data_IF_333582548693
#
_entry.id   IF_333582548693
#
_cell.length_a   1.000
_cell.length_b   1.000
_cell.length_c   1.000
_cell.angle_alpha   90.00
_cell.angle_beta   90.00
_cell.angle_gamma   90.00
#
_symmetry.space_group_name_H-M   'P 1'
#
loop_
_entity.id
_entity.type
_entity.pdbx_description
1 polymer ?
#
# COMPACT_ATOMS: atom_id res chain seq x y z
N UNK A 1 -0.74 5.04 11.24
CA UNK A 1 -0.72 6.76 11.46
C UNK A 1 -1.40 7.27 9.68
N UNK A 2 -1.58 7.23 8.95
CA UNK A 2 -2.38 7.96 7.99
C UNK A 2 -3.78 7.04 7.46
N UNK A 3 -4.21 5.86 8.08
CA UNK A 3 -5.36 5.08 8.50
C UNK A 3 -6.34 6.39 9.38
N UNK A 4 -5.30 6.44 10.17
CA UNK A 4 -5.82 7.40 11.45
C UNK A 4 -6.42 8.66 10.92
N UNK A 5 -5.11 9.47 10.30
CA UNK A 5 -5.79 10.57 9.78
C UNK A 5 -7.12 10.68 9.15
N UNK A 6 -7.29 9.56 8.08
CA UNK A 6 -8.37 9.56 7.61
C UNK A 6 -9.32 9.26 8.06
N UNK A 7 -9.58 8.36 9.17
CA UNK A 7 -10.79 8.21 9.80
C UNK A 7 -11.26 9.76 10.63
N UNK A 8 -10.08 10.51 11.07
CA UNK A 8 -10.31 12.01 11.85
C UNK A 8 -10.97 12.92 10.31
N UNK A 9 -11.02 12.39 8.92
CA UNK A 9 -11.68 13.41 8.40
C UNK A 9 -10.36 14.47 7.32
N UNK A 10 -9.09 14.06 7.81
CA UNK A 10 -8.24 15.15 7.35
C UNK A 10 -8.21 15.31 5.77
N UNK A 11 -8.33 14.02 5.47
CA UNK A 11 -8.38 14.35 4.12
C UNK A 11 -9.50 14.66 3.08
N UNK A 12 -10.44 14.81 4.00
CA UNK A 12 -12.22 15.13 2.90
C UNK A 12 -12.56 14.10 2.88
N UNK A 13 -13.31 13.47 1.73
CA UNK A 13 -13.92 12.40 1.47
C UNK A 13 -12.64 12.08 0.31
N UNK A 14 -12.18 10.81 0.63
CA UNK A 14 -11.26 9.69 -0.34
C UNK A 14 -11.81 9.57 -1.88
N UNK A 15 -11.43 9.78 -3.05
CA UNK A 15 -11.64 10.11 -4.07
C UNK A 15 -10.54 8.55 -4.56
N UNK A 16 -9.70 8.58 -4.53
CA UNK A 16 -8.54 7.45 -5.01
C UNK A 16 -7.32 7.35 -4.22
N UNK A 17 -7.37 5.88 -4.74
CA UNK A 17 -5.42 5.38 -4.02
C UNK A 17 -4.95 4.88 -4.69
N UNK A 18 -3.85 4.55 -4.29
CA UNK A 18 -2.96 3.88 -5.56
C UNK A 18 -1.78 2.90 -4.56
N UNK A 19 -1.74 1.90 -4.94
CA UNK A 19 -0.65 0.53 -4.14
C UNK A 19 0.01 -0.21 -5.18
N UNK A 20 1.29 -0.30 -4.65
CA UNK A 20 1.76 -1.33 -5.55
C UNK A 20 3.31 -2.84 -4.79
N UNK A 21 2.96 -3.22 -5.38
CA UNK A 21 3.92 -4.36 -5.42
C UNK A 21 4.99 -4.49 -6.23
N UNK A 22 6.48 -3.14 -6.18
CA UNK A 22 7.49 -3.30 -6.61
C UNK A 22 9.09 -3.87 -6.09
N UNK A 23 8.87 -4.88 -6.32
CA UNK A 23 10.06 -5.89 -6.29
C UNK A 23 10.48 -6.87 -6.72
N UNK A 24 11.94 -6.66 -7.22
CA UNK A 24 12.80 -7.43 -8.48
C UNK A 24 12.95 -8.86 -7.21
N UNK A 25 12.54 -9.74 -7.60
CA UNK A 25 12.57 -10.93 -7.36
C UNK A 25 13.84 -11.66 -8.04
N UNK A 26 14.62 -11.35 -9.25
CA UNK A 26 15.58 -11.93 -9.86
C UNK A 26 16.62 -12.21 -8.98
N UNK A 27 17.29 -11.56 -7.82
CA UNK A 27 18.25 -12.21 -7.13
C UNK A 27 17.57 -12.98 -5.95
N UNK A 28 16.46 -13.46 -5.92
CA UNK A 28 16.06 -14.38 -4.74
C UNK A 28 15.41 -15.78 -5.68
N UNK A 29 15.43 -15.84 -6.70
CA UNK A 29 15.12 -17.10 -7.94
C UNK A 29 15.34 -17.77 -7.19
N UNK A 30 16.29 -18.65 -6.99
CA UNK A 30 16.78 -19.76 -6.14
C UNK A 30 15.99 -20.11 -4.94
N UNK A 31 16.11 -18.78 -4.00
CA UNK A 31 15.19 -19.44 -2.79
C UNK A 31 13.68 -19.45 -3.36
N UNK A 32 12.98 -19.30 -4.72
CA UNK A 32 11.70 -19.07 -4.71
C UNK A 32 11.36 -20.51 -5.45
N UNK A 33 12.55 -21.08 -6.13
CA UNK A 33 12.53 -22.13 -7.31
C UNK A 33 11.95 -24.02 -6.29
N UNK A 34 10.93 -23.71 -6.72
CA UNK A 34 10.35 -24.88 -5.97
C UNK A 34 9.17 -24.70 -4.56
N UNK A 35 9.22 -23.51 -4.83
CA UNK A 35 7.98 -22.90 -4.24
C UNK A 35 6.78 -22.41 -4.88
N UNK A 36 5.69 -22.71 -3.87
CA UNK A 36 4.23 -22.04 -4.74
C UNK A 36 4.15 -20.52 -5.18
N UNK A 37 5.02 -19.91 -5.09
CA UNK A 37 4.94 -18.37 -5.21
C UNK A 37 5.77 -18.58 -6.84
N UNK A 38 6.64 -19.15 -7.20
CA UNK A 38 6.95 -19.37 -8.52
C UNK A 38 6.06 -19.63 -9.32
N UNK A 39 5.60 -20.60 -8.91
CA UNK A 39 5.24 -22.00 -9.72
C UNK A 39 3.81 -21.29 -10.36
N UNK A 40 3.40 -20.55 -9.63
CA UNK A 40 2.27 -19.72 -9.41
C UNK A 40 1.91 -18.39 -10.35
N UNK A 41 3.01 -17.92 -10.51
CA UNK A 41 3.76 -17.10 -11.44
C UNK A 41 3.96 -17.63 -12.62
N UNK A 42 4.63 -19.12 -12.81
CA UNK A 42 4.44 -19.63 -14.11
C UNK A 42 3.31 -19.51 -14.49
N UNK A 43 2.20 -19.68 -13.98
CA UNK A 43 0.91 -20.51 -14.44
C UNK A 43 0.00 -19.54 -14.57
N UNK A 44 0.00 -18.04 -14.26
CA UNK A 44 -0.79 -17.31 -14.04
C UNK A 44 -0.85 -15.77 -14.48
N UNK A 45 -1.39 -15.07 -14.96
CA UNK A 45 -1.38 -13.67 -15.21
C UNK A 45 -1.64 -12.84 -14.42
N UNK A 46 -1.43 -11.77 -14.77
CA UNK A 46 -2.23 -10.21 -13.83
C UNK A 46 -1.30 -9.91 -12.29
N UNK A 47 -2.26 -9.16 -11.42
CA UNK A 47 -0.90 -9.43 -10.38
C UNK A 47 -1.18 -10.44 -9.41
N UNK A 48 -0.57 -11.04 -9.49
CA UNK A 48 -0.56 -12.63 -8.50
C UNK A 48 -0.04 -12.12 -7.00
N UNK A 49 -0.07 -11.06 -6.64
CA UNK A 49 0.61 -10.55 -5.52
C UNK A 49 0.02 -9.56 -5.01
N UNK A 50 -1.47 -8.96 -5.36
CA UNK A 50 -2.04 -7.87 -4.90
C UNK A 50 -2.52 -7.26 -3.30
N UNK A 51 -1.86 -8.37 -2.46
CA UNK A 51 -2.65 -8.06 -0.95
C UNK A 51 -1.66 -6.44 -0.50
N UNK A 52 -0.71 -6.27 -0.81
CA UNK A 52 0.83 -5.29 -0.73
C UNK A 52 -0.25 -4.04 -1.10
N UNK A 53 -0.31 -4.01 -2.16
CA UNK A 53 -1.41 -2.40 -2.67
C UNK A 53 -3.03 -2.67 -2.26
N UNK A 54 -3.93 -3.97 -2.49
CA UNK A 54 -5.17 -3.48 -2.25
C UNK A 54 -5.56 -3.64 -0.78
N UNK A 55 -4.57 -4.16 -0.07
CA UNK A 55 -5.19 -4.30 1.54
C UNK A 55 -5.46 -2.99 2.15
N UNK A 56 -4.30 -2.12 2.43
CA UNK A 56 -4.75 -0.82 2.60
C UNK A 56 -5.51 0.28 1.72
N UNK A 57 -5.54 0.36 0.67
CA UNK A 57 -7.07 0.70 0.06
C UNK A 57 -7.98 0.19 0.29
N UNK A 58 -8.21 -1.30 0.62
CA UNK A 58 -9.40 -1.18 0.79
C UNK A 58 -9.89 -1.40 2.22
N UNK A 59 -8.93 -0.69 3.50
CA UNK A 59 -9.22 -0.35 5.04
C UNK A 59 -9.39 1.23 4.58
N UNK A 60 -9.09 2.24 3.78
CA UNK A 60 -9.08 3.30 3.81
C UNK A 60 -10.65 3.92 2.84
N UNK A 61 -11.11 2.95 2.01
CA UNK A 61 -12.39 2.85 1.55
C UNK A 61 -13.44 2.26 2.27
N UNK A 62 -12.93 1.31 2.98
CA UNK A 62 -14.35 0.94 3.70
C UNK A 62 -15.00 -0.41 3.16
N UNK A 63 -14.01 -0.89 2.38
CA UNK A 63 -14.44 -1.89 1.62
C UNK A 63 -15.29 -3.03 2.07
N UNK A 64 -16.15 -3.25 1.75
CA UNK A 64 -17.38 -4.50 2.68
C UNK A 64 -17.89 -3.84 4.06
N UNK A 65 -17.04 -2.40 4.51
CA UNK A 65 -18.01 -1.65 5.34
C UNK A 65 -19.00 -0.54 5.34
N UNK A 66 -19.10 -0.23 4.21
CA UNK A 66 -19.51 1.04 3.51
C UNK A 66 -19.55 1.40 2.04
N UNK A 67 -18.28 0.84 1.53
CA UNK A 67 -18.02 0.76 -0.07
C UNK A 67 -17.75 -0.50 -0.38
N UNK A 68 -17.78 -1.05 -1.64
CA UNK A 68 -17.50 -2.14 -2.43
C UNK A 68 -17.03 -2.03 -3.96
N UNK A 69 -15.92 -3.23 -4.56
CA UNK A 69 -15.99 -3.51 -5.56
C UNK A 69 -16.79 -3.12 -6.52
N UNK A 70 -17.00 -2.99 -7.47
CA UNK A 70 -17.53 -2.51 -8.66
C UNK A 70 -17.39 -3.47 -9.72
N UNK A 71 -16.30 -3.17 -10.34
CA UNK A 71 -15.11 -3.42 -11.75
C UNK A 71 -14.04 -3.10 -11.56
N UNK A 72 -13.20 -4.10 -12.51
CA UNK A 72 -11.85 -3.56 -13.09
C UNK A 72 -11.27 -3.72 -14.14
N UNK A 73 -10.67 -3.21 -14.48
CA UNK A 73 -9.95 -3.05 -15.78
C UNK A 73 -8.29 -3.62 -15.28
N UNK A 74 -8.18 -4.51 -16.47
CA UNK A 74 -6.08 -4.75 -15.77
C UNK A 74 -5.44 -5.24 -17.09
N UNK A 75 -4.73 -4.45 -17.49
CA UNK A 75 -3.71 -4.80 -19.11
C UNK A 75 -2.20 -4.82 -17.98
N UNK A 76 -1.53 -6.05 -18.83
CA UNK A 76 -0.58 -6.48 -18.37
C UNK A 76 0.84 -6.63 -19.37
N UNK A 77 2.25 -6.25 -19.64
CA UNK A 77 2.77 -6.28 -20.39
C UNK A 77 3.26 -7.81 -20.78
N UNK A 78 4.04 -7.82 -21.83
CA UNK A 78 4.81 -9.46 -22.03
C UNK A 78 5.79 -9.75 -20.82
N UNK A 79 5.96 -11.19 -20.63
CA UNK A 79 6.67 -11.38 -19.82
C UNK A 79 7.94 -11.67 -21.02
N UNK A 80 8.90 -10.54 -20.02
CA UNK A 80 9.94 -10.75 -20.68
C UNK A 80 11.07 -11.40 -20.08
N UNK A 81 11.19 -10.55 -19.03
CA UNK A 81 12.10 -10.80 -17.76
C UNK A 81 12.24 -12.05 -17.09
N UNK A 82 10.72 -11.97 -16.83
CA UNK A 82 10.11 -13.39 -16.30
C UNK A 82 10.44 -14.70 -16.97
N UNK A 83 10.28 -14.41 -18.17
CA UNK A 83 10.61 -15.83 -19.21
C UNK A 83 11.87 -16.09 -19.47
N UNK A 84 12.89 -15.16 -19.80
CA UNK A 84 14.14 -15.21 -19.72
C UNK A 84 14.82 -16.17 -18.37
N UNK A 85 14.52 -15.55 -17.48
CA UNK A 85 14.73 -16.09 -16.06
C UNK A 85 14.45 -17.52 -15.90
N UNK A 86 13.18 -17.90 -16.09
CA UNK A 86 12.35 -19.29 -16.01
C UNK A 86 13.03 -20.09 -17.09
N UNK A 87 13.41 -19.67 -18.11
CA UNK A 87 14.31 -20.51 -19.21
C UNK A 87 15.99 -20.77 -19.00
N UNK A 88 16.76 -19.70 -18.26
CA UNK A 88 17.97 -19.52 -18.04
C UNK A 88 18.03 -20.64 -17.02
N UNK A 89 16.79 -20.51 -15.67
CA UNK A 89 17.03 -21.22 -14.10
C UNK A 89 16.37 -22.04 -13.70
N UNK A 90 15.29 -22.43 -14.94
CA UNK A 90 14.50 -23.78 -14.82
C UNK A 90 14.40 -24.34 -16.01
N UNK A 91 15.16 -24.06 -17.30
CA UNK A 91 14.60 -24.70 -18.48
C UNK A 91 12.98 -24.63 -19.09
N UNK A 92 12.23 -23.83 -18.38
CA UNK A 92 11.01 -23.51 -18.90
C UNK A 92 10.40 -22.87 -20.13
N UNK A 93 10.19 -23.56 -20.65
CA UNK A 93 9.99 -22.77 -22.12
C UNK A 93 8.62 -21.73 -22.16
N UNK A 94 7.78 -21.27 -20.99
CA UNK A 94 6.27 -20.49 -20.48
C UNK A 94 7.00 -20.17 -19.33
N UNK A 95 6.19 -18.47 -19.00
CA UNK A 95 6.14 -17.97 -17.72
C UNK A 95 5.06 -17.01 -18.22
N UNK A 96 4.30 -17.30 -17.89
CA UNK A 96 2.41 -16.58 -17.96
C UNK A 96 2.06 -14.93 -17.45
N UNK A 97 3.22 -14.85 -15.59
CA UNK A 97 3.47 -13.68 -15.40
C UNK A 97 3.79 -12.46 -15.98
N UNK A 98 3.21 -11.79 -16.08
CA UNK A 98 4.15 -10.40 -16.81
C UNK A 98 4.90 -9.78 -16.03
N UNK A 99 5.90 -8.60 -16.77
CA UNK A 99 6.49 -7.97 -16.02
C UNK A 99 6.37 -6.66 -15.45
N UNK A 100 5.35 -6.23 -15.85
CA UNK A 100 4.31 -4.92 -15.18
C UNK A 100 2.56 -5.50 -15.44
N UNK A 101 1.74 -5.63 -14.15
CA UNK A 101 0.63 -5.41 -14.45
C UNK A 101 0.05 -3.93 -13.91
N UNK A 102 -0.97 -3.51 -14.78
CA UNK A 102 -1.98 -2.47 -13.87
C UNK A 102 -3.09 -2.53 -13.72
N UNK A 103 -3.99 -2.51 -12.91
CA UNK A 103 -5.01 -2.65 -12.37
C UNK A 103 -5.74 -1.05 -11.90
N UNK A 104 -7.32 -1.11 -13.00
CA UNK A 104 -7.79 -0.41 -12.26
C UNK A 104 -9.07 -0.73 -11.79
N UNK A 105 -9.53 -0.13 -10.70
CA UNK A 105 -10.69 -0.59 -10.31
C UNK A 105 -11.50 0.45 -9.44
N UNK A 106 -12.95 0.45 -9.87
CA UNK A 106 -13.94 1.47 -9.65
C UNK A 106 -14.95 0.75 -8.82
N UNK A 107 -15.23 1.61 -7.16
CA UNK A 107 -15.78 1.28 -6.68
C UNK A 107 -17.29 1.47 -6.60
N UNK A 108 -18.21 1.35 -6.08
CA UNK A 108 -19.69 1.32 -6.22
C UNK A 108 -19.92 3.20 -5.75
N UNK A 109 -19.53 3.65 -5.13
CA UNK A 109 -19.56 4.84 -4.45
C UNK A 109 -18.75 6.07 -4.93
N UNK A 110 -18.10 5.43 -6.69
CA UNK A 110 -17.29 6.12 -7.18
C UNK A 110 -16.16 6.48 -7.12
N UNK A 111 -15.12 5.93 -6.23
CA UNK A 111 -14.05 6.39 -5.94
C UNK A 111 -12.69 5.20 -6.67
N UNK A 112 -12.36 5.60 -6.92
CA UNK A 112 -10.84 4.77 -7.80
C UNK A 112 -9.73 3.78 -6.86
N UNK A 113 -9.18 3.02 -7.61
CA UNK A 113 -8.24 2.34 -6.59
C UNK A 113 -7.20 1.56 -7.88
N UNK A 114 -5.92 2.37 -8.08
CA UNK A 114 -4.88 1.69 -8.80
C UNK A 114 -3.75 0.67 -8.18
N UNK A 115 -3.85 -0.24 -8.95
CA UNK A 115 -2.82 -1.61 -8.51
C UNK A 115 -1.68 -1.28 -9.74
N UNK A 116 -0.43 -1.39 -9.35
CA UNK A 116 0.62 -2.06 -9.49
C UNK A 116 1.24 -3.13 -9.44
N UNK A 117 1.65 -3.86 -10.46
CA UNK A 117 2.63 -5.06 -9.67
C UNK A 117 4.47 -5.11 -10.77
N UNK A 118 4.97 -5.48 -10.41
CA UNK A 118 6.37 -6.02 -11.06
C UNK A 118 7.37 -6.25 -9.89
N UNK A 119 7.61 -7.56 -10.75
CA UNK A 119 8.77 -8.62 -9.78
C UNK A 119 9.93 -8.59 -10.61
N UNK A 120 10.18 -8.75 -11.76
CA UNK A 120 11.23 -9.39 -12.47
C UNK A 120 12.07 -8.02 -13.21
N UNK A 121 11.81 -6.71 -13.05
CA UNK A 121 12.45 -5.87 -13.21
C UNK A 121 13.22 -4.97 -12.45
N UNK A 122 14.32 -4.56 -12.88
CA UNK A 122 15.39 -3.79 -11.82
C UNK A 122 14.89 -2.18 -11.73
N UNK A 123 13.67 -2.38 -10.99
CA UNK A 123 12.96 -1.14 -10.38
C UNK A 123 13.23 -1.04 -9.03
N UNK A 124 13.65 0.06 -7.94
CA UNK A 124 13.54 0.10 -6.96
C UNK A 124 12.63 -0.41 -5.89
N UNK A 125 12.94 -1.01 -4.95
CA UNK A 125 11.47 -1.38 -4.35
C UNK A 125 10.90 -0.57 -3.90
N UNK A 126 9.53 -0.59 -4.28
CA UNK A 126 8.23 0.37 -3.53
C UNK A 126 7.24 -1.01 -3.18
N UNK A 127 6.46 -0.21 -1.91
CA UNK A 127 5.32 -0.90 -1.69
C UNK A 127 4.43 0.66 -1.40
N UNK A 128 4.36 1.44 -2.93
CA UNK A 128 3.71 2.55 -2.92
C UNK A 128 2.24 2.86 -2.60
N UNK A 129 1.92 4.01 -1.31
CA UNK A 129 0.94 3.22 -1.16
C UNK A 129 0.48 5.56 -1.54
N UNK A 130 -0.62 5.59 -2.11
CA UNK A 130 -1.23 7.10 -2.04
C UNK A 130 -2.39 7.24 -1.67
N UNK A 131 -3.04 8.26 -1.27
CA UNK A 131 -4.62 8.28 -1.56
C UNK A 131 -4.49 10.13 -1.61
N UNK A 132 -5.63 10.30 -2.46
CA UNK A 132 -6.41 11.38 -2.96
C UNK A 132 -7.54 11.77 -2.05
N UNK A 133 -7.36 12.81 -1.35
CA UNK A 133 -9.04 13.09 -0.99
C UNK A 133 -9.38 14.87 -1.33
N UNK A 134 -10.51 15.15 -0.98
CA UNK A 134 -10.52 16.48 -1.33
C UNK A 134 -9.65 17.56 -0.51
N UNK A 135 -9.99 17.16 0.34
CA UNK A 135 -8.89 18.57 1.41
C UNK A 135 -7.04 17.98 1.51
N UNK A 136 -6.77 16.64 1.45
CA UNK A 136 -5.76 16.13 1.50
C UNK A 136 -5.05 15.01 0.61
N UNK A 137 -3.90 15.33 0.43
CA UNK A 137 -2.86 14.07 -0.08
C UNK A 137 -1.98 13.37 0.93
N UNK A 138 -2.02 11.65 0.68
CA UNK A 138 -1.01 11.54 1.15
C UNK A 138 0.60 10.22 0.17
N UNK A 139 1.25 10.45 0.46
CA UNK A 139 2.46 9.74 -0.43
C UNK A 139 2.94 8.72 0.55
N UNK A 140 3.94 7.68 -0.03
CA UNK A 140 4.64 6.64 1.14
C UNK A 140 6.01 6.68 0.41
N UNK A 141 5.99 6.45 -0.95
CA UNK A 141 7.22 6.02 -1.96
C UNK A 141 7.17 6.79 -2.89
N UNK A 142 8.09 7.50 -3.81
CA UNK A 142 9.61 7.49 -3.21
C UNK A 142 10.11 8.21 -1.66
N UNK A 143 9.18 9.04 -2.02
CA UNK A 143 9.36 10.72 -0.49
C UNK A 143 7.62 10.82 -0.01
N UNK A 144 8.21 10.07 1.38
CA UNK A 144 6.60 10.36 2.25
C UNK A 144 6.58 11.05 2.85
N UNK A 145 5.11 11.60 2.47
CA UNK A 145 4.73 13.24 2.51
C UNK A 145 3.03 13.25 2.59
N UNK A 146 3.12 14.29 3.27
CA UNK A 146 1.22 14.68 3.11
C UNK A 146 1.21 15.89 2.45
N UNK A 147 -0.10 16.74 1.82
CA UNK A 147 -0.19 17.70 1.21
C UNK A 147 -1.68 17.88 1.97
N UNK A 148 -1.66 19.49 2.74
CA UNK A 148 -3.37 19.68 2.91
C UNK A 148 -3.53 21.23 2.37
N UNK A 149 -5.03 21.07 2.08
CA UNK A 149 -5.58 22.40 2.33
C UNK A 149 -5.37 23.38 3.44
N UNK A 150 -4.72 24.58 3.57
CA UNK A 150 -4.50 24.80 4.44
C UNK A 150 -5.15 25.34 5.77
N UNK A 151 -6.27 25.31 5.60
CA UNK A 151 -7.74 25.76 6.19
C UNK A 151 -8.14 24.31 6.95
N UNK A 152 -7.83 23.07 6.33
CA UNK A 152 -8.61 22.01 6.92
C UNK A 152 -7.21 21.53 8.01
N UNK A 153 -6.26 22.13 7.96
CA UNK A 153 -5.35 21.61 8.96
C UNK A 153 -4.67 22.75 10.04
N UNK A 154 -5.68 23.97 10.09
CA UNK A 154 -5.34 25.33 10.42
C UNK A 154 -5.55 25.47 11.84
N UNK A 155 -6.32 24.14 12.21
CA UNK A 155 -6.88 23.79 13.57
C UNK A 155 -5.88 23.19 14.66
N UNK A 156 -4.51 22.84 14.10
CA UNK A 156 -4.02 21.69 14.61
C UNK A 156 -2.54 22.69 14.98
N UNK A 157 -1.92 22.41 16.06
CA UNK A 157 -0.67 22.42 16.23
C UNK A 157 0.32 22.06 15.89
N UNK A 158 0.73 22.45 14.53
CA UNK A 158 1.83 22.20 13.86
C UNK A 158 2.94 22.77 13.82
N UNK A 159 4.26 23.11 13.51
CA UNK A 159 5.08 24.16 13.73
C UNK A 159 4.98 24.48 11.82
N UNK A 160 5.72 25.43 12.23
CA UNK A 160 5.86 25.87 10.19
C UNK A 160 4.59 26.16 9.64
N UNK A 161 3.57 26.36 10.52
CA UNK A 161 2.14 26.66 9.55
C UNK A 161 2.45 27.81 8.92
N UNK A 162 2.82 28.97 9.18
CA UNK A 162 3.01 29.78 7.50
C UNK A 162 3.21 29.14 6.55
N UNK A 163 3.95 28.50 6.21
CA UNK A 163 4.59 27.88 4.79
C UNK A 163 3.59 26.74 4.43
N UNK A 164 2.72 26.23 4.42
CA UNK A 164 1.98 25.53 4.48
C UNK A 164 1.43 25.86 2.91
N UNK A 165 1.89 25.18 1.90
CA UNK A 165 0.94 25.22 0.74
C UNK A 165 0.10 24.57 -0.01
N UNK A 166 -1.00 24.27 -0.59
CA UNK A 166 -1.36 23.32 -1.44
C UNK A 166 -1.01 22.40 -2.52
N UNK A 167 0.04 23.26 -2.95
CA UNK A 167 0.83 23.35 -4.02
C UNK A 167 2.75 22.01 -3.75
N UNK A 168 2.79 21.84 -2.20
CA UNK A 168 3.51 21.08 -1.81
C UNK A 168 3.34 20.06 -0.46
N UNK A 169 3.93 19.24 -0.32
CA UNK A 169 4.31 18.54 0.64
C UNK A 169 4.31 19.43 2.08
N UNK A 170 3.57 19.38 3.19
CA UNK A 170 3.73 20.05 4.43
C UNK A 170 5.46 19.64 4.85
N UNK A 171 5.74 21.00 5.76
CA UNK A 171 7.71 21.20 6.45
C UNK A 171 7.12 19.79 7.45
N UNK A 172 8.67 19.25 7.03
CA UNK A 172 8.70 17.88 7.57
C UNK A 172 8.63 17.99 9.37
N UNK A 173 9.19 19.36 9.70
CA UNK A 173 8.28 19.38 11.29
C UNK A 173 6.44 19.53 11.46
N UNK A 174 6.26 19.37 10.81
CA UNK A 174 4.39 20.30 10.35
C UNK A 174 4.43 18.33 10.61
N UNK A 175 4.95 17.71 9.60
CA UNK A 175 4.71 16.31 9.33
C UNK A 175 4.79 15.14 10.50
N UNK A 176 5.79 15.62 11.29
CA UNK A 176 6.26 14.51 12.46
C UNK A 176 5.47 15.24 13.42
N UNK A 177 4.65 15.84 13.78
CA UNK A 177 3.90 16.61 14.56
C UNK A 177 2.64 15.95 14.12
N UNK A 178 2.23 15.94 13.15
CA UNK A 178 1.06 15.38 12.53
C UNK A 178 0.78 14.02 12.55
N UNK A 179 1.90 13.16 12.47
CA UNK A 179 2.11 11.58 12.17
C UNK A 179 2.47 11.19 13.90
N UNK A 180 2.79 12.32 15.22
CA UNK A 180 2.54 11.51 16.61
C UNK A 180 1.46 11.97 16.79
N UNK A 181 0.52 12.89 16.22
CA UNK A 181 -0.69 13.55 16.98
C UNK A 181 -2.21 12.11 16.59
N UNK A 182 -1.60 11.77 15.18
CA UNK A 182 -2.57 10.91 14.26
C UNK A 182 -1.95 9.42 14.43
N UNK A 183 -1.10 8.91 15.64
CA UNK A 183 -0.54 7.90 15.79
C UNK A 183 -1.37 6.44 16.27
N UNK A 184 -2.17 5.32 15.07
CA UNK A 184 -2.45 4.73 15.85
C UNK A 184 -2.73 4.54 16.98
N UNK A 185 -3.79 4.22 17.81
CA UNK A 185 -3.65 3.93 19.06
C UNK A 185 -3.37 2.32 19.15
N UNK A 186 -3.54 1.54 18.73
CA UNK A 186 -2.73 0.00 18.84
C UNK A 186 -1.74 0.14 18.75
N UNK A 187 -0.85 0.74 17.35
CA UNK A 187 0.84 1.31 17.66
C UNK A 187 1.52 1.95 18.83
N UNK A 188 0.56 2.64 19.58
CA UNK A 188 0.73 3.42 20.92
C UNK A 188 1.26 2.29 22.09
N UNK A 189 0.25 1.75 21.88
CA UNK A 189 0.07 0.46 22.84
C UNK A 189 1.39 -0.96 22.84
N UNK A 190 1.42 -1.17 21.72
CA UNK A 190 2.02 -2.05 21.46
C UNK A 190 3.31 -2.08 20.75
N UNK A 191 3.96 -1.17 20.01
CA UNK A 191 4.63 -1.11 18.68
C UNK A 191 6.29 -0.98 19.45
N UNK A 192 6.48 -1.33 20.74
CA UNK A 192 7.60 -1.31 21.42
C UNK A 192 7.69 -3.02 21.61
N UNK A 193 6.68 -4.09 22.10
CA UNK A 193 6.64 -4.99 21.59
C UNK A 193 6.89 -5.55 20.46
N UNK A 194 5.92 -5.15 19.28
CA UNK A 194 6.14 -5.53 18.25
C UNK A 194 7.19 -5.48 17.59
N UNK A 195 8.26 -4.17 17.51
CA UNK A 195 9.39 -4.09 17.03
C UNK A 195 10.27 -5.41 17.92
N UNK A 196 10.06 -5.40 19.43
CA UNK A 196 11.20 -6.69 20.00
C UNK A 196 10.86 -7.65 19.34
N UNK A 197 9.56 -8.39 19.35
CA UNK A 197 9.15 -9.92 18.22
C UNK A 197 9.81 -9.98 17.32
N UNK A 198 9.70 -8.53 16.76
CA UNK A 198 10.49 -8.87 15.01
C UNK A 198 9.48 -8.91 13.87
N UNK A 199 9.94 -9.24 12.81
CA UNK A 199 8.22 -9.31 11.44
C UNK A 199 8.41 -8.04 11.03
N UNK A 200 9.18 -7.78 10.14
CA UNK A 200 9.05 -6.46 9.37
C UNK A 200 9.05 -5.62 10.24
N UNK A 201 10.05 -5.44 11.00
CA UNK A 201 10.13 -4.25 12.10
C UNK A 201 9.15 -4.16 12.93
N UNK A 202 8.44 -5.20 13.13
CA UNK A 202 6.97 -5.38 14.48
C UNK A 202 5.64 -5.19 13.50
N UNK A 203 5.36 -5.13 12.20
CA UNK A 203 4.23 -4.85 11.18
C UNK A 203 3.60 -6.22 11.50
N UNK A 204 4.56 -7.51 10.88
CA UNK A 204 3.85 -8.67 11.58
C UNK A 204 3.14 -9.13 12.69
N UNK A 205 3.93 -8.37 13.71
CA UNK A 205 2.89 -8.60 15.14
C UNK A 205 2.02 -8.24 15.38
N UNK A 206 1.98 -6.75 14.98
CA UNK A 206 0.90 -6.06 14.65
C UNK A 206 -0.42 -6.54 14.25
N UNK A 207 -0.57 -7.25 13.05
CA UNK A 207 -1.13 -7.30 12.20
C UNK A 207 -1.98 -8.47 12.81
N UNK A 208 -0.93 -9.89 13.47
CA UNK A 208 -1.70 -11.02 14.12
C UNK A 208 -2.51 -10.71 15.47
N UNK A 209 -1.74 -9.26 16.44
CA UNK A 209 -2.35 -9.08 17.65
C UNK A 209 -3.88 -8.38 17.19
N UNK A 210 -3.45 -7.51 15.79
CA UNK A 210 -4.82 -6.94 15.79
C UNK A 210 -6.19 -8.20 15.29
N UNK A 211 -5.90 -9.08 14.54
CA UNK A 211 -6.41 -10.02 14.40
C UNK A 211 -7.16 -11.33 15.46
N UNK A 212 -5.85 -11.70 16.17
CA UNK A 212 -6.52 -11.90 17.80
C UNK A 212 -7.58 -11.01 18.88
N UNK A 213 -6.93 -9.82 18.67
CA UNK A 213 -7.69 -9.16 19.24
C UNK A 213 -9.37 -9.22 19.27
N UNK A 214 -9.58 -8.73 17.56
CA UNK A 214 -11.09 -8.73 17.08
C UNK A 214 -11.87 -9.82 17.26
N UNK A 215 -10.95 -10.97 16.75
CA UNK A 215 -11.85 -12.11 17.48
C UNK A 215 -12.29 -12.39 19.04
N UNK A 216 -11.33 -12.36 19.82
CA UNK A 216 -11.23 -12.11 20.94
C UNK A 216 -13.03 -11.49 21.59
N UNK A 217 -12.56 -10.11 20.85
CA UNK A 217 -13.26 -9.19 21.89
C UNK A 217 -14.84 -8.85 20.49
N UNK A 218 -15.16 -9.75 19.54
CA UNK A 218 -16.50 -9.87 18.57
C UNK A 218 -16.35 -8.39 17.94
N UNK A 219 -15.18 -8.04 17.54
CA UNK A 219 -14.58 -6.74 16.64
C UNK A 219 -15.18 -7.23 15.27
N UNK A 220 -15.18 -6.78 14.36
CA UNK A 220 -15.17 -6.77 12.85
C UNK A 220 -13.68 -6.87 11.90
#
# INVERSE_FOLDING_TARGET
>A
TTLNMAQHGLFGEILHTEGSYIHNLEPYWDYYQGNWRLDFNQSHRGDVYATHGLGPACQLLDIHRGDKMNYLVAMDTKSVNGLKLAKEKMGAETFANADQTLTLIKTERGRTILLEHNVYTPRPYSRMYQLTGTEGFANKYPVEGYAFRPEQIAGEEIPDHENLSEHSFIPQAAKAALMERYKHPIARDIEEKARRVGGHGGMDFIMDYRLVYCLQHGLP
#
